data_IF_380709583063
#
_entry.id   IF_380709583063
#
_cell.length_a   1.000
_cell.length_b   1.000
_cell.length_c   1.000
_cell.angle_alpha   90.00
_cell.angle_beta   90.00
_cell.angle_gamma   90.00
#
_symmetry.space_group_name_H-M   'P 1'
#
loop_
_entity.id
_entity.type
_entity.pdbx_description
1 polymer ?
#
# COMPACT_ATOMS: atom_id res chain seq x y z
N UNK A 1 10.29 -8.81 10.50
CA UNK A 1 10.25 -8.04 9.36
C UNK A 1 11.67 -7.84 9.00
N UNK A 2 13.08 -8.74 9.36
CA UNK A 2 14.01 -8.58 8.73
C UNK A 2 14.39 -9.73 7.57
N UNK A 3 13.46 -10.31 7.19
CA UNK A 3 13.38 -11.28 6.74
C UNK A 3 13.38 -11.40 4.93
N UNK A 4 13.12 -10.06 4.42
CA UNK A 4 13.15 -9.41 3.15
C UNK A 4 14.46 -10.05 2.52
N UNK A 5 14.66 -10.97 1.53
CA UNK A 5 16.11 -10.92 1.14
C UNK A 5 15.71 -10.82 -0.37
N UNK A 6 16.63 -9.44 -0.77
CA UNK A 6 15.88 -9.03 -2.33
C UNK A 6 17.43 -8.38 -3.00
N UNK A 7 17.72 -8.79 -3.89
CA UNK A 7 18.67 -8.58 -5.07
C UNK A 7 17.83 -8.44 -5.97
N UNK A 8 18.47 -7.31 -6.85
CA UNK A 8 18.29 -7.06 -8.44
C UNK A 8 18.33 -8.00 -9.76
N UNK A 9 18.49 -9.18 -9.18
CA UNK A 9 18.47 -10.21 -10.10
C UNK A 9 17.69 -11.49 -10.65
N UNK A 10 16.41 -10.83 -9.78
CA UNK A 10 15.24 -11.59 -10.00
C UNK A 10 14.67 -11.70 -11.40
N UNK A 11 14.67 -13.01 -11.84
CA UNK A 11 13.78 -13.02 -13.17
C UNK A 11 12.57 -13.61 -12.92
N UNK A 12 12.12 -14.29 -12.06
CA UNK A 12 10.52 -14.95 -11.90
C UNK A 12 10.12 -14.68 -10.38
N UNK A 13 9.32 -14.29 -10.44
CA UNK A 13 8.16 -13.99 -8.91
C UNK A 13 7.13 -15.04 -8.72
N UNK A 14 6.84 -15.66 -7.83
CA UNK A 14 6.10 -16.90 -7.65
C UNK A 14 5.25 -16.37 -6.39
N UNK A 15 4.56 -15.84 -6.06
CA UNK A 15 3.56 -15.51 -5.59
C UNK A 15 2.30 -16.35 -4.80
N UNK A 16 2.27 -16.94 -3.79
CA UNK A 16 1.37 -17.45 -2.87
C UNK A 16 -0.29 -16.64 -3.11
N UNK A 17 -1.15 -17.64 -3.74
CA UNK A 17 -2.64 -17.18 -3.46
C UNK A 17 -3.40 -16.65 -2.77
N UNK A 18 -3.02 -16.83 -1.49
CA UNK A 18 -4.22 -16.95 -0.46
C UNK A 18 -4.09 -16.24 0.57
N UNK A 19 -4.06 -15.03 0.25
CA UNK A 19 -3.18 -14.29 1.60
C UNK A 19 -2.47 -13.41 1.41
N UNK A 20 -1.72 -13.77 0.26
CA UNK A 20 -0.91 -12.39 -0.39
C UNK A 20 -1.71 -12.09 -1.45
N UNK A 21 -2.05 -12.58 -2.29
CA UNK A 21 -3.22 -12.12 -3.53
C UNK A 21 -4.33 -11.55 -3.38
N UNK A 22 -4.82 -12.63 -2.58
CA UNK A 22 -6.03 -12.74 -2.09
C UNK A 22 -5.60 -12.08 -0.25
N UNK A 23 -7.26 -11.10 0.51
CA UNK A 23 -7.08 -10.89 1.65
C UNK A 23 -6.71 -11.85 2.45
N UNK A 24 -7.88 -12.70 2.84
CA UNK A 24 -8.06 -13.71 3.46
C UNK A 24 -7.26 -14.86 3.26
N UNK A 25 -6.57 -15.78 4.49
CA UNK A 25 -5.48 -16.56 4.20
C UNK A 25 -5.71 -17.84 3.91
N UNK A 26 -5.87 -18.44 3.20
CA UNK A 26 -5.86 -19.90 2.80
C UNK A 26 -7.02 -21.20 3.77
N UNK A 27 -6.13 -20.80 5.18
CA UNK A 27 -7.34 -21.67 6.08
C UNK A 27 -8.28 -20.80 6.48
N UNK A 28 -8.76 -19.98 6.40
CA UNK A 28 -9.81 -19.07 6.55
C UNK A 28 -11.14 -18.59 5.70
N UNK A 29 -10.53 -19.00 3.60
CA UNK A 29 -10.74 -18.98 2.78
C UNK A 29 -11.56 -19.38 2.06
N UNK A 30 -13.38 -19.51 2.12
CA UNK A 30 -14.18 -20.03 1.25
C UNK A 30 -14.17 -19.89 -0.31
N UNK A 31 -13.50 -20.76 -0.92
CA UNK A 31 -13.87 -20.72 -2.45
C UNK A 31 -14.81 -19.43 -3.24
N UNK A 32 -16.07 -19.10 -2.69
CA UNK A 32 -16.44 -17.92 -3.22
C UNK A 32 -16.35 -16.53 -2.67
N UNK A 33 -15.40 -16.48 -1.75
CA UNK A 33 -14.99 -15.48 -0.89
C UNK A 33 -13.17 -14.91 -2.19
N UNK A 34 -12.74 -16.49 -2.10
CA UNK A 34 -11.74 -15.91 -3.12
C UNK A 34 -11.63 -14.90 -4.65
N UNK A 35 -12.70 -15.42 -4.77
CA UNK A 35 -12.85 -14.71 -6.38
C UNK A 35 -13.64 -13.32 -6.16
N UNK A 36 -14.22 -12.94 -5.29
CA UNK A 36 -14.84 -11.77 -4.79
C UNK A 36 -13.92 -10.57 -4.10
N UNK A 37 -13.05 -11.13 -3.36
CA UNK A 37 -11.95 -10.35 -3.25
C UNK A 37 -10.80 -10.25 -4.04
N UNK A 38 -10.63 -10.97 -4.53
CA UNK A 38 -9.52 -10.74 -5.82
C UNK A 38 -10.21 -10.21 -6.91
N UNK A 39 -11.21 -9.90 -7.01
CA UNK A 39 -12.12 -8.64 -8.28
C UNK A 39 -11.98 -7.68 -7.80
N UNK A 40 -12.66 -7.48 -6.06
CA UNK A 40 -12.20 -5.82 -5.70
C UNK A 40 -10.56 -5.85 -5.31
N UNK A 41 -9.47 -6.19 -5.55
CA UNK A 41 -8.31 -5.73 -5.15
C UNK A 41 -7.62 -5.74 -6.76
N UNK A 42 -8.19 -6.25 -8.20
CA UNK A 42 -7.58 -6.19 -9.03
C UNK A 42 -7.44 -5.00 -9.50
N UNK A 43 -7.98 -3.92 -9.68
CA UNK A 43 -7.77 -2.49 -9.84
C UNK A 43 -6.66 -2.25 -9.25
N UNK A 44 -5.99 -2.69 -7.70
CA UNK A 44 -4.48 -2.37 -7.26
C UNK A 44 -3.60 -3.17 -7.96
N UNK A 45 -3.77 -4.64 -8.09
CA UNK A 45 -2.59 -5.50 -8.14
C UNK A 45 -2.19 -5.18 -9.62
N UNK A 46 -3.24 -5.00 -10.48
CA UNK A 46 -2.83 -5.11 -12.21
C UNK A 46 -2.02 -3.94 -12.35
N UNK A 47 -1.54 -2.74 -12.48
CA UNK A 47 -0.46 -2.01 -12.39
C UNK A 47 0.77 -2.48 -11.80
N UNK A 48 0.72 -3.07 -10.65
CA UNK A 48 2.31 -3.35 -10.26
C UNK A 48 2.49 -5.30 -11.28
N UNK A 49 1.98 -5.84 -11.26
CA UNK A 49 1.72 -7.37 -11.88
C UNK A 49 2.20 -6.66 -13.49
N UNK A 50 1.65 -6.02 -13.74
CA UNK A 50 2.15 -5.75 -15.49
C UNK A 50 3.38 -4.97 -15.74
N UNK A 51 3.61 -4.13 -14.71
CA UNK A 51 5.37 -3.52 -14.69
C UNK A 51 6.01 -4.76 -14.30
N UNK A 52 5.85 -5.52 -13.40
CA UNK A 52 7.14 -7.06 -13.13
C UNK A 52 6.86 -7.40 -14.40
N UNK A 53 5.94 -7.90 -15.55
CA UNK A 53 6.38 -7.73 -17.13
C UNK A 53 6.85 -7.21 -17.88
N UNK A 54 6.71 -6.07 -17.81
CA UNK A 54 7.43 -5.06 -19.06
C UNK A 54 8.38 -5.27 -18.50
N UNK A 55 9.10 -5.37 -17.31
CA UNK A 55 10.79 -5.35 -16.90
C UNK A 55 10.98 -6.73 -17.08
N UNK A 56 10.59 -7.66 -17.20
CA UNK A 56 10.87 -8.99 -17.66
C UNK A 56 10.64 -10.41 -16.67
N UNK A 57 10.21 -9.90 -15.83
CA UNK A 57 10.11 -11.13 -14.95
C UNK A 57 8.75 -11.98 -15.16
N UNK A 58 9.06 -12.95 -15.32
CA UNK A 58 8.10 -14.20 -15.46
C UNK A 58 7.30 -14.40 -14.01
N UNK A 59 6.17 -14.27 -13.63
CA UNK A 59 4.91 -14.07 -13.00
C UNK A 59 4.26 -15.53 -12.77
N UNK A 60 4.38 -16.14 -11.45
CA UNK A 60 4.16 -17.34 -11.32
C UNK A 60 2.94 -17.15 -10.12
N UNK A 61 2.54 -18.47 -9.88
CA UNK A 61 1.65 -18.66 -8.51
C UNK A 61 2.22 -20.14 -7.84
N UNK A 62 2.29 -20.19 -6.52
CA UNK A 62 2.39 -21.33 -5.67
C UNK A 62 1.42 -21.39 -4.65
N UNK A 63 0.01 -22.12 -4.45
CA UNK A 63 -0.57 -22.39 -3.83
C UNK A 63 -1.21 -23.51 -3.03
N UNK A 64 -1.49 -23.45 -1.37
CA UNK A 64 -2.50 -24.58 -1.32
C UNK A 64 -3.58 -24.84 -2.47
N UNK A 65 -4.15 -23.87 -2.49
CA UNK A 65 -5.37 -24.30 -2.97
C UNK A 65 -5.21 -24.84 -4.58
N UNK A 66 -5.97 -25.17 -5.07
CA UNK A 66 -6.28 -26.58 -6.86
C UNK A 66 -5.49 -25.12 -7.73
N UNK A 67 -5.22 -25.71 -8.67
CA UNK A 67 -4.75 -24.98 -9.63
C UNK A 67 -5.69 -24.51 -10.51
N UNK A 68 -7.01 -24.92 -10.68
CA UNK A 68 -8.30 -24.36 -11.38
C UNK A 68 -9.19 -23.94 -10.60
N UNK A 69 -9.05 -23.53 -9.56
CA UNK A 69 -9.76 -22.51 -7.89
C UNK A 69 -8.43 -21.35 -8.72
N UNK A 70 -7.81 -21.21 -8.60
CA UNK A 70 -6.64 -20.18 -8.77
C UNK A 70 -6.89 -19.78 -10.59
N UNK A 71 -6.88 -20.46 -11.63
CA UNK A 71 -7.42 -20.37 -12.69
C UNK A 71 -8.18 -19.49 -12.33
N UNK A 72 -9.47 -20.13 -12.18
CA UNK A 72 -11.13 -19.49 -12.21
C UNK A 72 -11.06 -18.04 -11.75
N UNK A 73 -10.49 -17.86 -10.61
CA UNK A 73 -10.19 -16.42 -9.75
C UNK A 73 -9.61 -15.48 -10.34
N UNK A 74 -8.34 -16.05 -11.11
CA UNK A 74 -7.67 -14.80 -12.05
C UNK A 74 -8.47 -14.31 -13.19
N UNK A 75 -8.79 -15.57 -13.52
CA UNK A 75 -9.48 -15.38 -15.13
C UNK A 75 -10.77 -14.25 -14.84
N UNK A 76 -11.63 -14.56 -13.41
CA UNK A 76 -13.09 -13.70 -13.59
C UNK A 76 -12.51 -12.53 -12.77
N UNK A 77 -11.36 -12.12 -12.52
CA UNK A 77 -10.72 -10.64 -12.10
C UNK A 77 -9.88 -9.93 -13.02
N UNK A 78 -9.73 -11.29 -14.37
CA UNK A 78 -9.17 -10.43 -15.68
C UNK A 78 -7.55 -10.42 -14.95
N UNK A 79 -7.07 -10.77 -14.59
CA UNK A 79 -4.84 -11.01 -14.10
C UNK A 79 -4.48 -12.46 -14.94
N UNK A 80 -5.35 -12.87 -15.41
CA UNK A 80 -4.67 -14.46 -15.63
C UNK A 80 -3.59 -14.06 -16.78
N UNK A 81 -3.88 -13.19 -17.43
CA UNK A 81 -3.18 -12.83 -18.84
C UNK A 81 -1.46 -12.17 -18.30
N UNK A 82 -1.70 -12.05 -16.94
CA UNK A 82 -0.19 -11.67 -16.01
C UNK A 82 0.52 -12.17 -15.42
N UNK A 83 -0.21 -13.02 -15.30
CA UNK A 83 1.07 -14.99 -15.36
C UNK A 83 1.25 -15.79 -16.29
N UNK A 84 2.46 -15.21 -16.62
CA UNK A 84 3.14 -16.03 -17.96
C UNK A 84 3.92 -17.15 -17.19
N UNK A 85 4.42 -17.31 -15.76
CA UNK A 85 4.96 -18.26 -15.17
C UNK A 85 4.32 -19.48 -15.01
N UNK A 86 4.58 -20.99 -13.85
CA UNK A 86 3.70 -21.59 -13.44
C UNK A 86 2.79 -21.13 -13.00
N UNK A 87 1.60 -22.03 -12.68
CA UNK A 87 0.48 -22.16 -11.49
C UNK A 87 0.58 -23.44 -10.92
N UNK A 88 0.92 -23.46 -9.88
CA UNK A 88 1.35 -24.19 -8.75
C UNK A 88 -0.17 -24.63 -8.03
N UNK A 89 -0.83 -25.54 -7.93
CA UNK A 89 -2.05 -25.46 -6.95
C UNK A 89 -1.49 -26.69 -6.01
N UNK A 90 -2.46 -27.10 -5.11
CA UNK A 90 -2.08 -27.98 -3.80
C UNK A 90 -0.65 -27.93 -3.65
N UNK A 91 0.27 -26.68 -3.41
CA UNK A 91 1.90 -26.87 -2.96
C UNK A 91 1.95 -27.39 -1.88
N UNK A 92 1.62 -28.69 -1.71
CA UNK A 92 1.76 -29.44 -0.35
C UNK A 92 2.99 -30.52 -0.47
N UNK A 93 4.15 -30.04 -0.05
CA UNK A 93 5.07 -31.17 -0.26
C UNK A 93 6.10 -31.24 0.75
N UNK A 94 6.31 -32.72 1.70
CA UNK A 94 7.56 -32.95 2.68
C UNK A 94 8.49 -31.35 2.51
N UNK A 95 8.85 -30.93 1.49
CA UNK A 95 9.90 -29.65 1.71
C UNK A 95 9.00 -28.62 1.24
N UNK A 96 7.96 -28.49 1.49
CA UNK A 96 7.34 -27.09 1.30
C UNK A 96 7.38 -26.68 -0.18
N UNK A 97 6.91 -25.28 -0.67
CA UNK A 97 7.09 -25.07 -1.61
C UNK A 97 8.59 -24.36 -2.23
N UNK A 98 9.41 -24.61 -1.13
CA UNK A 98 11.12 -24.60 -1.79
C UNK A 98 11.27 -25.86 -2.52
N UNK A 99 10.83 -27.30 -2.26
CA UNK A 99 11.32 -28.21 -2.71
C UNK A 99 10.44 -28.18 -4.57
N UNK A 100 9.64 -27.59 -4.52
CA UNK A 100 8.38 -27.38 -5.94
C UNK A 100 9.35 -26.51 -6.24
N UNK A 101 9.74 -25.13 -6.13
CA UNK A 101 10.80 -24.72 -6.83
C UNK A 101 11.54 -24.94 -7.60
N UNK A 102 12.35 -25.54 -6.51
CA UNK A 102 13.76 -26.70 -7.29
C UNK A 102 13.02 -27.54 -8.41
N UNK A 103 12.51 -27.99 -8.05
CA UNK A 103 12.24 -29.19 -9.17
C UNK A 103 11.55 -28.11 -10.39
N UNK A 104 10.51 -26.85 -10.40
CA UNK A 104 10.27 -26.08 -11.32
C UNK A 104 11.79 -25.66 -12.59
N UNK A 105 13.12 -25.73 -11.23
CA UNK A 105 14.25 -25.14 -12.08
C UNK A 105 15.02 -26.41 -12.51
N UNK A 106 14.90 -27.09 -11.92
CA UNK A 106 15.83 -28.87 -12.87
C UNK A 106 15.00 -29.15 -14.08
N UNK A 107 13.98 -29.29 -14.01
CA UNK A 107 13.28 -30.14 -14.62
C UNK A 107 11.85 -29.05 -15.60
N UNK A 108 11.54 -28.16 -15.09
CA UNK A 108 10.31 -28.08 -15.17
C UNK A 108 10.23 -26.54 -16.12
N UNK A 109 8.78 -25.82 -16.11
CA UNK A 109 9.02 -24.58 -16.87
C UNK A 109 10.31 -23.32 -16.70
N UNK A 110 10.69 -23.54 -15.10
CA UNK A 110 12.05 -22.02 -14.86
C UNK A 110 13.17 -22.81 -15.01
N UNK A 111 13.43 -23.89 -15.80
CA UNK A 111 14.75 -24.36 -16.65
C UNK A 111 15.94 -23.56 -17.35
N UNK A 112 15.25 -22.77 -17.77
CA UNK A 112 15.67 -21.52 -18.38
C UNK A 112 16.16 -20.70 -17.70
N UNK A 113 16.24 -20.67 -16.14
CA UNK A 113 17.01 -19.49 -15.66
C UNK A 113 18.06 -19.95 -15.26
N UNK A 114 18.76 -21.21 -15.46
CA UNK A 114 20.20 -21.67 -15.51
C UNK A 114 21.02 -22.85 -14.01
N UNK A 115 21.63 -22.45 -14.52
CA UNK A 115 22.76 -23.14 -12.96
C UNK A 115 22.62 -21.81 -11.98
N UNK A 116 22.33 -22.10 -10.52
CA UNK A 116 21.75 -20.64 -9.63
C UNK A 116 20.00 -20.15 -9.50
N UNK A 117 19.58 -20.86 -10.62
CA UNK A 117 18.27 -20.49 -11.17
C UNK A 117 17.63 -19.79 -9.95
N UNK A 118 17.93 -20.49 -8.53
CA UNK A 118 17.17 -20.58 -6.99
C UNK A 118 17.82 -19.04 -6.53
N UNK A 119 18.49 -18.21 -6.66
CA UNK A 119 19.17 -17.15 -6.73
C UNK A 119 18.19 -15.91 -7.43
N UNK A 120 17.76 -16.17 -8.77
CA UNK A 120 16.62 -15.67 -9.28
C UNK A 120 15.49 -15.58 -9.28
N UNK A 121 15.14 -16.11 -8.57
CA UNK A 121 13.77 -16.60 -7.88
C UNK A 121 12.87 -15.81 -6.64
N UNK A 122 12.15 -14.90 -6.60
CA UNK A 122 11.61 -14.36 -5.68
C UNK A 122 10.08 -15.28 -5.66
N UNK A 123 9.96 -15.99 -4.14
CA UNK A 123 8.65 -16.18 -3.14
C UNK A 123 8.54 -15.18 -2.67
N UNK A 124 6.76 -14.82 -2.87
CA UNK A 124 6.46 -13.58 -2.25
C UNK A 124 4.88 -14.99 -1.08
N UNK A 125 4.85 -14.63 0.21
CA UNK A 125 4.20 -15.39 0.98
C UNK A 125 3.52 -14.65 1.90
N UNK A 126 2.72 -15.07 2.69
CA UNK A 126 2.65 -14.66 3.97
C UNK A 126 3.02 -15.69 5.03
N UNK A 127 3.02 -17.51 4.67
CA UNK A 127 3.83 -18.45 5.26
C UNK A 127 5.34 -18.08 5.78
N UNK A 128 5.05 -17.54 7.01
CA UNK A 128 6.86 -16.77 7.35
C UNK A 128 7.91 -18.46 7.09
N UNK A 129 6.94 -19.85 7.51
CA UNK A 129 8.19 -21.10 7.37
C UNK A 129 8.53 -21.44 6.54
N UNK A 130 7.73 -21.19 5.41
CA UNK A 130 7.78 -21.03 3.93
C UNK A 130 9.00 -20.73 3.97
N UNK A 131 8.66 -19.15 3.72
CA UNK A 131 10.23 -18.06 3.39
C UNK A 131 11.30 -18.42 4.09
N UNK A 132 11.36 -18.83 5.03
CA UNK A 132 12.71 -19.30 6.02
C UNK A 132 13.28 -20.47 5.55
N UNK A 133 12.35 -21.63 4.78
CA UNK A 133 12.76 -22.60 4.86
C UNK A 133 13.08 -22.17 2.64
N UNK A 134 12.50 -21.33 2.27
CA UNK A 134 13.24 -20.89 0.85
C UNK A 134 14.00 -20.21 1.11
N UNK A 135 14.41 -19.53 2.11
CA UNK A 135 15.64 -18.44 2.44
C UNK A 135 16.76 -19.87 2.27
N UNK A 136 16.38 -20.38 3.11
CA UNK A 136 17.60 -21.85 3.57
C UNK A 136 18.45 -22.25 2.32
N UNK A 137 17.36 -22.05 1.11
CA UNK A 137 17.82 -22.61 -0.41
C UNK A 137 18.39 -21.79 -1.19
N UNK A 138 18.62 -20.38 -0.64
CA UNK A 138 19.03 -19.67 -1.46
C UNK A 138 17.92 -18.83 -2.22
N UNK A 139 16.00 -18.97 -2.62
CA UNK A 139 15.29 -18.53 -2.96
C UNK A 139 15.34 -16.91 -1.80
N UNK A 140 15.16 -15.95 -2.97
CA UNK A 140 14.61 -14.52 -2.10
C UNK A 140 13.78 -14.23 -1.75
N UNK A 141 12.98 -13.75 -0.83
CA UNK A 141 11.58 -13.98 -0.25
C UNK A 141 11.29 -12.12 0.17
N UNK A 142 9.87 -12.34 -0.06
CA UNK A 142 9.11 -11.15 0.38
C UNK A 142 8.08 -11.48 1.10
N UNK A 143 7.67 -11.15 2.44
CA UNK A 143 6.59 -11.39 3.40
C UNK A 143 5.71 -10.77 3.04
N UNK A 144 4.57 -11.13 2.79
CA UNK A 144 3.24 -10.67 2.78
C UNK A 144 2.64 -10.39 3.68
N UNK A 145 1.83 -9.08 3.95
CA UNK A 145 1.20 -8.87 5.22
C UNK A 145 0.01 -10.13 6.17
N UNK A 146 0.43 -10.65 7.38
CA UNK A 146 -0.50 -11.67 7.76
C UNK A 146 -1.91 -11.45 7.50
N UNK A 147 -1.92 -10.47 7.51
CA UNK A 147 -4.08 -9.95 7.48
C UNK A 147 -4.13 -8.91 5.99
N UNK A 148 -4.66 -9.42 5.24
CA UNK A 148 -5.20 -7.98 3.81
C UNK A 148 -4.65 -8.89 2.68
N UNK A 149 -3.58 -9.09 2.64
CA UNK A 149 -2.47 -9.63 1.49
C UNK A 149 -1.77 -8.52 0.97
N UNK A 150 -0.88 -8.53 0.31
CA UNK A 150 -0.08 -7.37 -0.41
C UNK A 150 -0.71 -5.90 -0.96
N UNK A 151 -0.12 -4.82 -0.50
CA UNK A 151 -0.71 -3.76 -0.76
C UNK A 151 0.08 -3.21 -1.82
N UNK A 152 -0.36 -1.62 -1.81
CA UNK A 152 0.02 -0.72 -2.87
C UNK A 152 1.84 -0.61 -2.54
N UNK A 153 1.55 -0.24 -0.69
CA UNK A 153 3.09 0.16 0.04
C UNK A 153 3.81 -1.47 -0.20
N UNK A 154 3.27 -2.38 0.08
CA UNK A 154 3.81 -4.01 0.13
C UNK A 154 5.19 -3.62 -0.97
N UNK A 155 4.33 -3.69 -2.58
CA UNK A 155 4.99 -3.62 -3.73
C UNK A 155 5.67 -2.30 -3.85
N UNK A 156 5.44 -1.03 -3.52
CA UNK A 156 6.32 0.13 -3.35
C UNK A 156 7.78 -0.60 -2.52
N UNK A 157 7.90 -1.27 -1.38
CA UNK A 157 8.73 -1.42 -1.13
C UNK A 157 9.23 -3.20 -1.28
N UNK A 158 8.51 -3.63 -1.72
CA UNK A 158 9.51 -4.83 -3.03
C UNK A 158 9.78 -4.22 -4.09
N UNK A 159 9.35 -3.53 -4.90
CA UNK A 159 10.20 -2.56 -6.02
C UNK A 159 11.25 -1.99 -6.03
N UNK A 160 11.31 -1.58 -4.85
CA UNK A 160 12.36 -0.53 -4.15
C UNK A 160 13.29 -1.61 -4.03
N UNK A 161 13.65 -2.68 -2.85
CA UNK A 161 14.47 -3.41 -3.26
C UNK A 161 14.89 -4.14 -3.92
N UNK A 162 14.07 -4.59 -4.86
CA UNK A 162 14.08 -5.18 -6.26
C UNK A 162 15.44 -4.22 -7.13
N UNK A 163 15.11 -2.77 -6.86
CA UNK A 163 16.10 -1.72 -7.68
C UNK A 163 14.71 -1.49 -9.09
N UNK A 164 13.83 -1.74 -9.18
CA UNK A 164 12.65 -1.68 -10.18
C UNK A 164 11.75 -0.29 -10.17
N UNK A 165 11.86 0.46 -11.06
CA UNK A 165 10.27 1.48 -11.54
C UNK A 165 9.29 1.09 -11.31
N UNK A 166 8.27 1.75 -9.74
CA UNK A 166 7.14 1.41 -9.40
C UNK A 166 6.21 1.63 -10.61
N UNK A 167 5.13 1.58 -11.11
CA UNK A 167 4.17 2.41 -12.16
C UNK A 167 3.65 3.12 -11.75
N UNK A 168 3.73 3.96 -13.24
CA UNK A 168 3.50 5.70 -13.38
C UNK A 168 2.33 6.30 -12.84
N UNK A 169 1.01 5.46 -12.23
CA UNK A 169 0.21 5.51 -11.58
C UNK A 169 -0.03 5.45 -9.71
N UNK A 170 0.94 4.57 -9.33
CA UNK A 170 1.49 4.07 -8.57
C UNK A 170 2.00 4.71 -7.38
N UNK A 171 3.49 5.61 -7.70
CA UNK A 171 4.10 6.38 -7.34
C UNK A 171 4.19 7.69 -6.89
N UNK A 172 3.03 8.36 -6.61
CA UNK A 172 2.83 9.98 -6.13
C UNK A 172 1.61 10.30 -6.21
N UNK A 173 0.63 9.50 -6.83
CA UNK A 173 -0.75 10.19 -6.79
C UNK A 173 -1.05 11.14 -5.63
N UNK A 174 -0.88 12.58 -5.66
CA UNK A 174 -1.58 13.63 -5.00
C UNK A 174 -2.72 13.63 -5.24
N UNK A 175 -3.62 12.84 -6.39
CA UNK A 175 -5.03 12.90 -6.37
C UNK A 175 -5.32 12.51 -4.97
N UNK A 176 -6.87 13.50 -4.57
CA UNK A 176 -7.47 13.48 -3.15
C UNK A 176 -8.99 12.77 -4.05
N UNK A 177 -8.77 11.67 -3.36
CA UNK A 177 -10.60 10.28 -3.53
C UNK A 177 -11.57 11.19 -2.42
N UNK A 178 -10.88 11.41 -1.54
CA UNK A 178 -11.86 12.25 -0.69
C UNK A 178 -11.59 13.74 0.40
N UNK A 179 -12.52 14.43 0.21
CA UNK A 179 -12.20 15.72 1.19
C UNK A 179 -13.77 15.77 2.63
N UNK A 180 -12.96 16.03 3.01
CA UNK A 180 -14.38 17.00 4.34
C UNK A 180 -14.28 18.15 4.00
N UNK A 181 -16.14 18.52 3.84
CA UNK A 181 -16.55 19.74 2.99
C UNK A 181 -15.89 20.85 3.80
N UNK A 182 -16.47 20.68 5.27
CA UNK A 182 -15.80 21.78 6.42
C UNK A 182 -14.57 21.94 6.30
N UNK A 183 -13.57 20.82 5.36
CA UNK A 183 -11.99 22.17 5.24
C UNK A 183 -11.88 22.60 4.59
N UNK A 184 -10.83 23.70 4.43
CA UNK A 184 -10.73 24.68 3.81
C UNK A 184 -10.73 24.51 1.98
N UNK A 185 -10.36 22.87 1.53
CA UNK A 185 -10.18 22.47 0.31
C UNK A 185 -11.69 22.89 -0.03
N UNK A 186 -12.48 22.10 0.87
CA UNK A 186 -13.96 21.65 1.14
C UNK A 186 -15.03 23.05 0.77
N UNK A 187 -14.19 23.90 1.33
CA UNK A 187 -14.99 25.33 1.12
C UNK A 187 -14.55 26.33 -0.21
N UNK A 188 -13.27 25.77 -0.62
CA UNK A 188 -12.79 26.53 -1.64
C UNK A 188 -13.33 26.01 -2.86
N UNK A 189 -13.81 24.90 -3.17
CA UNK A 189 -14.57 24.12 -4.23
C UNK A 189 -16.25 24.71 -3.89
N UNK A 190 -16.39 25.41 -2.55
CA UNK A 190 -17.66 25.39 -2.51
C UNK A 190 -18.99 24.40 -2.52
N UNK A 191 -18.32 23.49 -1.72
CA UNK A 191 -19.29 22.01 -1.21
C UNK A 191 -19.96 22.77 0.10
N UNK A 192 -20.85 22.43 0.13
CA UNK A 192 -21.89 22.39 1.21
C UNK A 192 -21.32 21.76 2.60
N UNK A 193 -21.90 22.07 3.86
CA UNK A 193 -21.62 21.45 5.05
C UNK A 193 -22.16 19.96 4.83
N UNK A 194 -22.93 19.76 4.12
CA UNK A 194 -23.55 17.96 4.29
C UNK A 194 -23.67 17.90 2.50
N UNK A 195 -23.26 16.31 2.17
CA UNK A 195 -22.10 15.41 3.14
C UNK A 195 -20.92 16.36 3.96
N UNK A 196 -20.94 15.49 4.90
CA UNK A 196 -19.59 16.09 5.71
C UNK A 196 -18.44 15.31 4.46
N UNK A 197 -18.40 14.05 3.83
CA UNK A 197 -17.87 13.67 3.29
C UNK A 197 -18.04 13.53 1.74
N UNK A 198 -17.17 14.06 0.93
CA UNK A 198 -17.44 14.16 -1.04
C UNK A 198 -16.34 13.04 -1.24
N UNK A 199 -16.60 12.10 -1.93
CA UNK A 199 -15.77 10.89 -2.18
C UNK A 199 -15.83 11.73 -3.97
N UNK A 200 -14.68 11.43 -4.85
CA UNK A 200 -14.27 11.06 -6.34
C UNK A 200 -13.84 10.06 -7.10
N UNK A 201 -14.18 9.58 -8.30
CA UNK A 201 -14.06 8.60 -8.67
C UNK A 201 -12.52 8.57 -9.18
N UNK A 202 -11.79 7.66 -9.52
CA UNK A 202 -10.25 7.73 -9.88
C UNK A 202 -10.46 7.95 -10.85
N UNK A 203 -9.29 9.18 -10.96
CA UNK A 203 -8.92 10.17 -12.42
C UNK A 203 -9.82 11.67 -12.00
N UNK A 204 -10.95 11.65 -11.38
CA UNK A 204 -12.02 12.88 -11.57
C UNK A 204 -11.63 13.93 -10.08
N UNK A 205 -10.91 13.18 -9.34
CA UNK A 205 -10.27 13.75 -8.01
C UNK A 205 -9.43 14.97 -8.32
N UNK A 206 -9.41 16.06 -7.43
CA UNK A 206 -8.10 17.28 -7.06
C UNK A 206 -7.00 16.61 -6.43
N UNK A 207 -5.70 17.39 -7.39
CA UNK A 207 -4.56 16.91 -6.68
C UNK A 207 -4.65 17.55 -5.28
N UNK A 208 -3.89 17.61 -4.63
CA UNK A 208 -3.12 18.08 -3.15
C UNK A 208 -2.72 19.59 -3.58
N UNK A 209 -2.19 19.56 -4.94
CA UNK A 209 -1.14 20.83 -5.17
C UNK A 209 -2.50 22.01 -5.57
N UNK A 210 -3.54 21.94 -6.04
CA UNK A 210 -4.87 22.53 -6.35
C UNK A 210 -4.94 23.10 -5.21
N UNK A 211 -5.02 23.03 -4.00
CA UNK A 211 -5.62 23.54 -3.03
C UNK A 211 -4.38 24.04 -1.88
N UNK A 212 -3.12 23.44 -2.14
CA UNK A 212 -1.75 23.32 -0.78
C UNK A 212 -0.87 23.75 -1.97
N UNK A 213 0.37 24.72 -1.54
CA UNK A 213 1.37 25.23 -1.83
C UNK A 213 2.25 24.61 -0.84
N UNK A 214 2.49 23.26 -0.83
CA UNK A 214 3.44 22.75 0.10
C UNK A 214 5.06 22.89 0.24
N UNK A 215 6.02 23.58 0.89
CA UNK A 215 7.23 24.10 0.65
C UNK A 215 8.14 21.96 0.88
N UNK A 216 8.67 22.18 -0.28
CA UNK A 216 9.70 21.19 -0.44
C UNK A 216 11.17 21.63 -0.19
N UNK A 217 11.13 22.79 -0.03
CA UNK A 217 12.98 23.57 0.12
C UNK A 217 13.23 23.31 1.32
N UNK A 218 12.31 23.65 2.04
CA UNK A 218 12.22 23.09 3.77
C UNK A 218 12.70 21.45 4.14
N UNK A 219 13.37 21.54 4.94
CA UNK A 219 13.63 20.53 6.35
C UNK A 219 11.92 19.94 6.41
N UNK A 220 11.61 19.01 6.31
CA UNK A 220 10.49 18.22 7.05
C UNK A 220 9.83 18.85 8.82
N UNK A 221 9.10 19.18 8.79
CA UNK A 221 8.75 19.96 10.46
C UNK A 221 9.03 19.04 11.85
N UNK A 222 8.66 18.18 10.98
CA UNK A 222 9.10 16.92 12.03
C UNK A 222 8.53 15.45 11.31
N UNK A 223 8.98 14.49 11.63
CA UNK A 223 8.76 13.32 11.42
C UNK A 223 8.08 12.48 12.59
N UNK A 224 6.71 11.70 12.62
CA UNK A 224 6.63 10.69 13.70
C UNK A 224 6.78 9.26 12.52
N UNK A 225 6.03 7.72 13.67
CA UNK A 225 5.79 6.92 13.77
C UNK A 225 4.62 6.77 12.23
N UNK A 226 3.89 7.49 11.99
CA UNK A 226 2.92 6.99 11.16
C UNK A 226 2.73 8.14 9.71
N UNK A 227 4.11 9.28 9.52
CA UNK A 227 4.65 9.95 8.92
C UNK A 227 5.36 11.13 8.94
N UNK A 228 5.14 12.15 8.00
CA UNK A 228 6.13 13.10 8.18
C UNK A 228 5.10 14.27 7.79
N UNK A 229 5.85 15.34 8.51
CA UNK A 229 5.12 16.76 8.14
C UNK A 229 6.10 18.06 7.87
N UNK A 230 5.43 18.48 7.01
CA UNK A 230 5.57 19.49 6.04
C UNK A 230 4.79 20.95 6.47
N UNK A 231 5.57 22.32 6.07
CA UNK A 231 5.28 23.75 5.97
C UNK A 231 4.43 23.24 4.90
N UNK A 232 2.96 23.97 4.66
CA UNK A 232 2.18 24.56 3.70
C UNK A 232 1.77 25.86 3.55
N UNK A 233 1.08 26.20 2.63
CA UNK A 233 0.37 27.74 2.59
C UNK A 233 -1.02 27.19 1.66
N UNK A 234 -2.35 27.00 2.13
CA UNK A 234 -3.64 27.05 1.66
C UNK A 234 -3.65 28.03 0.11
N UNK A 235 -3.89 27.36 -0.98
CA UNK A 235 -3.83 28.15 -1.77
C UNK A 235 -4.74 29.37 -2.38
N UNK A 236 -6.26 29.24 -1.90
CA UNK A 236 -7.16 30.15 -1.93
C UNK A 236 -7.11 31.50 -1.07
N UNK A 237 -6.62 31.06 0.20
CA UNK A 237 -7.09 32.19 0.97
C UNK A 237 -5.76 32.45 1.75
N UNK A 238 -4.51 31.82 1.25
CA UNK A 238 -3.36 32.02 1.77
C UNK A 238 -2.99 31.92 2.97
N UNK A 239 -3.91 31.37 4.40
CA UNK A 239 -3.57 30.39 5.44
C UNK A 239 -2.19 29.64 5.74
N UNK A 240 -0.95 29.62 6.10
CA UNK A 240 -0.13 28.46 6.29
C UNK A 240 -0.64 27.97 7.40
N UNK A 241 -0.04 26.58 6.97
CA UNK A 241 -0.90 25.39 7.55
C UNK A 241 0.40 24.60 7.79
N UNK A 242 0.32 23.74 8.80
CA UNK A 242 1.57 22.20 8.63
C UNK A 242 0.66 21.04 8.01
N UNK A 243 1.04 20.45 7.10
CA UNK A 243 0.33 18.91 6.66
C UNK A 243 0.90 17.78 6.98
N UNK A 244 0.36 17.07 8.28
CA UNK A 244 0.73 16.30 8.38
C UNK A 244 0.40 14.88 7.27
N UNK A 245 1.23 14.25 6.40
CA UNK A 245 1.21 13.22 5.60
C UNK A 245 1.13 11.83 6.57
N UNK A 246 -0.42 11.32 6.70
CA UNK A 246 -0.76 9.89 7.51
C UNK A 246 -0.52 9.09 5.88
N UNK A 247 0.38 7.53 6.02
CA UNK A 247 0.35 6.79 5.44
C UNK A 247 -0.84 6.02 6.16
N UNK A 248 -1.67 5.80 4.88
CA UNK A 248 -2.94 4.78 5.91
C UNK A 248 -2.42 3.56 6.37
N UNK A 249 -1.68 2.81 5.79
CA UNK A 249 -0.96 1.41 6.23
C UNK A 249 -0.15 1.72 7.17
N UNK A 250 0.56 2.18 7.43
CA UNK A 250 0.99 2.92 9.50
C UNK A 250 -0.11 3.10 10.14
N UNK A 251 -1.03 3.77 10.20
CA UNK A 251 -2.10 4.00 10.46
C UNK A 251 -2.99 3.00 10.80
N UNK A 252 -3.25 2.04 9.95
CA UNK A 252 -3.56 0.40 10.12
C UNK A 252 -4.99 0.56 9.75
N UNK A 253 -6.50 -0.02 9.75
CA UNK A 253 -7.71 -0.29 9.73
C UNK A 253 -8.39 0.07 10.67
N UNK A 254 -7.97 0.13 11.76
CA UNK A 254 -8.87 0.42 12.97
C UNK A 254 -8.95 2.24 13.13
N UNK A 255 -7.91 2.66 12.50
CA UNK A 255 -7.41 3.98 11.91
C UNK A 255 -8.71 4.88 11.39
N UNK A 256 -8.62 3.55 10.10
CA UNK A 256 -9.48 4.21 9.00
C UNK A 256 -10.99 4.18 9.22
N UNK A 257 -11.14 2.53 10.43
CA UNK A 257 -12.61 2.48 10.80
C UNK A 257 -12.67 4.17 11.75
N UNK A 258 -11.70 4.22 12.54
CA UNK A 258 -12.53 5.49 13.59
C UNK A 258 -12.28 6.79 13.28
N UNK A 259 -11.00 7.32 12.06
CA UNK A 259 -11.00 8.49 11.90
C UNK A 259 -12.50 8.56 10.34
N UNK A 260 -12.01 7.66 9.47
CA UNK A 260 -12.88 8.00 8.29
C UNK A 260 -13.96 7.52 8.17
N UNK A 261 -14.48 6.48 8.99
CA UNK A 261 -16.02 5.74 8.52
C UNK A 261 -16.85 5.96 9.27
N UNK A 262 -16.11 6.14 10.82
CA UNK A 262 -16.83 7.04 11.87
C UNK A 262 -16.98 8.45 11.79
N UNK A 263 -16.23 9.15 11.01
CA UNK A 263 -16.36 10.57 10.21
C UNK A 263 -15.61 11.43 11.83
N UNK A 264 -14.81 10.90 12.50
CA UNK A 264 -14.16 11.80 13.63
C UNK A 264 -13.49 12.90 13.35
N UNK A 265 -13.04 13.14 12.08
CA UNK A 265 -12.28 14.13 11.09
C UNK A 265 -13.78 15.39 11.23
N UNK A 266 -14.57 15.17 10.73
CA UNK A 266 -15.68 16.37 10.92
C UNK A 266 -16.03 16.42 12.54
N UNK A 267 -15.87 15.91 13.36
CA UNK A 267 -15.93 16.48 14.76
C UNK A 267 -14.73 17.11 15.04
N UNK A 268 -13.51 17.55 14.42
CA UNK A 268 -12.29 17.59 14.93
C UNK A 268 -12.00 18.93 13.89
N UNK A 269 -12.66 19.23 12.68
CA UNK A 269 -13.15 20.36 12.25
C UNK A 269 -13.97 21.31 13.12
N UNK A 270 -15.35 20.87 13.57
CA UNK A 270 -16.06 21.17 14.19
C UNK A 270 -15.56 22.02 15.60
N UNK A 271 -14.62 21.33 16.04
CA UNK A 271 -14.42 21.83 17.41
C UNK A 271 -13.73 23.00 16.98
N UNK A 272 -12.94 22.86 15.94
CA UNK A 272 -11.71 24.35 15.33
C UNK A 272 -12.96 25.33 14.97
N UNK A 273 -13.82 24.89 14.32
CA UNK A 273 -14.70 26.29 14.11
C UNK A 273 -15.93 26.35 15.26
N UNK A 274 -16.50 25.79 15.70
CA UNK A 274 -17.73 26.62 16.18
C UNK A 274 -16.89 26.38 18.02
N UNK A 275 -15.75 25.77 18.76
CA UNK A 275 -15.28 25.86 19.63
C UNK A 275 -13.99 26.13 19.71
N UNK A 276 -13.29 26.85 18.90
CA UNK A 276 -11.62 27.10 19.16
C UNK A 276 -11.08 27.50 20.65
N UNK A 277 -9.98 26.29 20.88
CA UNK A 277 -9.37 26.60 22.42
C UNK A 277 -8.06 27.06 22.06
N UNK A 278 -7.65 28.26 23.09
CA UNK A 278 -6.82 28.72 22.69
C UNK A 278 -5.01 27.95 23.01
N UNK A 279 -5.10 26.78 23.15
CA UNK A 279 -4.32 25.86 23.87
C UNK A 279 -4.28 24.52 23.39
N UNK A 280 -5.11 24.08 22.45
CA UNK A 280 -5.35 23.25 21.38
C UNK A 280 -5.60 23.23 19.77
N UNK A 281 -4.36 22.51 19.44
CA UNK A 281 -4.35 23.08 17.82
C UNK A 281 -5.21 22.38 17.21
N UNK A 282 -5.67 23.76 16.07
CA UNK A 282 -6.64 23.56 15.20
C UNK A 282 -6.72 22.57 14.32
N UNK A 283 -7.45 21.79 13.87
CA UNK A 283 -7.43 21.41 12.42
C UNK A 283 -7.98 21.73 11.30
N UNK A 284 -7.45 22.38 10.22
CA UNK A 284 -8.23 23.58 9.41
C UNK A 284 -9.02 22.66 8.39
N UNK A 285 -7.84 20.88 8.05
CA UNK A 285 -8.28 20.15 7.25
C UNK A 285 -7.98 18.88 6.83
N UNK A 286 -8.99 17.86 6.08
CA UNK A 286 -8.71 16.59 6.25
C UNK A 286 -9.29 16.03 4.45
N UNK A 287 -8.16 15.48 3.81
CA UNK A 287 -7.98 15.17 2.35
C UNK A 287 -7.57 13.56 2.62
N UNK A 288 -7.72 12.63 1.31
CA UNK A 288 -7.59 11.55 1.36
C UNK A 288 -7.29 11.10 0.03
N UNK A 289 -6.27 10.91 -0.55
CA UNK A 289 -5.69 10.23 -1.59
C UNK A 289 -6.13 8.40 -1.22
N UNK A 290 -5.01 7.79 -2.32
CA UNK A 290 -5.02 6.76 -2.54
C UNK A 290 -4.20 5.93 -0.66
N UNK A 291 -3.44 6.60 -0.72
CA UNK A 291 -2.39 6.01 0.11
C UNK A 291 -2.06 7.06 1.57
N UNK A 292 -2.47 8.26 1.19
CA UNK A 292 -2.08 8.88 2.61
C UNK A 292 -3.32 10.18 2.79
N UNK A 293 -3.79 9.76 4.14
CA UNK A 293 -4.60 11.08 4.79
C UNK A 293 -3.63 12.02 4.70
N UNK A 294 -4.24 13.53 4.41
CA UNK A 294 -3.47 15.05 4.70
C UNK A 294 -4.40 15.52 6.03
N UNK A 295 -3.90 15.16 6.94
CA UNK A 295 -4.34 16.05 8.15
C UNK A 295 -3.57 17.61 8.21
N UNK A 296 -4.33 18.66 7.56
CA UNK A 296 -4.11 20.20 7.56
C UNK A 296 -4.59 20.95 8.98
N UNK A 297 -4.05 21.21 9.80
CA UNK A 297 -3.54 21.68 10.89
C UNK A 297 -2.85 23.11 11.30
N UNK A 298 -3.28 24.24 12.02
CA UNK A 298 -2.58 25.09 12.36
C UNK A 298 -0.83 25.13 12.24
N UNK A 299 -0.18 26.01 11.48
CA UNK A 299 1.23 26.12 11.89
C UNK A 299 1.82 26.62 13.41
N UNK A 300 1.74 25.67 14.60
CA UNK A 300 2.61 26.08 15.31
C UNK A 300 3.78 26.64 15.19
N UNK A 301 4.56 27.85 16.03
CA UNK A 301 5.57 28.41 15.61
C UNK A 301 6.11 28.15 17.24
N UNK A 302 7.33 27.95 17.41
CA UNK A 302 8.10 28.10 18.32
C UNK A 302 8.79 26.65 18.43
N UNK A 303 9.24 26.22 19.45
CA UNK A 303 10.10 25.14 19.80
C UNK A 303 8.91 23.90 21.18
N UNK A 304 9.14 22.69 20.52
CA UNK A 304 8.41 21.39 21.40
C UNK A 304 9.14 22.26 22.66
N UNK A 305 8.03 22.00 23.95
CA UNK A 305 8.29 22.07 25.56
C UNK A 305 9.11 20.91 25.56
N UNK A 306 9.16 19.47 24.92
CA UNK A 306 10.01 18.95 25.83
C UNK A 306 11.01 19.01 25.08
N UNK A 307 11.76 19.47 24.04
CA UNK A 307 12.98 20.18 23.36
C UNK A 307 13.13 21.44 24.40
N UNK A 308 12.11 22.33 24.71
CA UNK A 308 12.98 23.06 25.78
C UNK A 308 13.15 22.57 27.19
N UNK A 309 12.91 21.93 27.82
CA UNK A 309 13.20 21.20 29.01
C UNK A 309 14.35 20.14 28.80
N UNK A 310 14.50 20.33 27.58
CA UNK A 310 16.14 19.43 27.60
C UNK A 310 17.26 20.30 27.40
N UNK A 311 17.03 21.62 26.79
CA UNK A 311 18.12 22.49 26.68
C UNK A 311 18.05 23.51 27.81
N UNK A 312 17.25 23.38 28.52
CA UNK A 312 17.18 24.54 29.52
C UNK A 312 17.13 23.53 30.83
#
# INVERSE_FOLDING_TARGET
RDQNCLEKSVRAALFDFDGTLTATPGDRAERRNKLAELRERSPMLRPWLQRFREVGVTLGIMSKSSEQTILDALEAAQLRELFNGPVVGKALSLEGKAGLIEDLCTTGPLAYLGPNAMRHILLVDDDVLELDRAGRRGIQTFAAPEDGGLLDDDFGELFEGLGLEPPPTTAGSTEIHRIWSRGLAGRSLSLSAQPTQVSYECGDGPLLSDHYCVDTREKTLGQGSFGKIRRATHASTGTPCAIKYICKQAAGRRYLETFVDRDLFTFLLEMTEQSPHPNVCGFLDYLMGTRVIYAVQELLEGQDFLHYLRDH
#
